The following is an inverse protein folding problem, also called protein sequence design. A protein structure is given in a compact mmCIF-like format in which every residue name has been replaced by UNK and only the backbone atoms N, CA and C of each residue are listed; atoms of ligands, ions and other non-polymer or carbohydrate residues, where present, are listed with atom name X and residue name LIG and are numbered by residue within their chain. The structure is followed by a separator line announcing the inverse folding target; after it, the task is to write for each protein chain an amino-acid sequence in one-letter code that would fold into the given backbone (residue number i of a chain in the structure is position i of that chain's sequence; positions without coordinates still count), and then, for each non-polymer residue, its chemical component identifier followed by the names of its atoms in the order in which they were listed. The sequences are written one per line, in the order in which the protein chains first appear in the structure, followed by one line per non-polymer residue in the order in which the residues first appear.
data_IF_457824168207
#
_entry.id   IF_457824168207
#
_cell.length_a   1.000
_cell.length_b   1.000
_cell.length_c   1.000
_cell.angle_alpha   90.00
_cell.angle_beta   90.00
_cell.angle_gamma   90.00
#
_symmetry.space_group_name_H-M   'P 1'
#
loop_
_entity.id
_entity.type
_entity.pdbx_description
1 polymer ?
#
# COMPACT_ATOMS: atom_id res chain seq x y z
N UNK A 1 10.20 47.39 -39.01
CA UNK A 1 9.41 47.32 -38.10
C UNK A 1 9.35 45.64 -38.87
N UNK A 2 9.69 44.75 -38.15
CA UNK A 2 9.46 42.97 -38.67
C UNK A 2 9.34 42.15 -37.22
N UNK A 3 8.00 42.34 -37.13
CA UNK A 3 7.59 41.08 -36.15
C UNK A 3 8.03 39.81 -36.31
N UNK A 4 9.01 38.91 -35.27
CA UNK A 4 9.66 37.47 -35.46
C UNK A 4 8.35 36.82 -34.27
N UNK A 5 7.01 35.97 -35.07
CA UNK A 5 6.18 35.28 -34.26
C UNK A 5 6.62 33.81 -33.86
N UNK A 6 7.15 34.02 -32.23
CA UNK A 6 7.63 32.42 -31.85
C UNK A 6 6.41 31.40 -32.34
N UNK A 7 6.74 30.47 -32.90
CA UNK A 7 5.55 29.13 -32.81
C UNK A 7 6.44 28.51 -31.83
N UNK A 8 5.43 27.83 -30.41
CA UNK A 8 5.49 26.82 -29.71
C UNK A 8 5.49 25.78 -30.07
N UNK A 9 6.34 25.03 -29.87
CA UNK A 9 6.22 23.31 -30.15
C UNK A 9 5.23 22.86 -28.75
N UNK A 10 4.42 22.18 -29.39
CA UNK A 10 3.95 21.38 -27.84
C UNK A 10 4.14 20.34 -27.99
N UNK A 11 4.78 19.50 -26.40
CA UNK A 11 5.47 18.27 -26.39
C UNK A 11 4.46 17.01 -26.97
N UNK A 12 4.83 16.34 -27.98
CA UNK A 12 4.34 15.31 -28.15
C UNK A 12 3.77 14.05 -26.91
N UNK A 13 3.15 13.86 -26.83
CA UNK A 13 2.76 12.61 -25.80
C UNK A 13 3.10 10.91 -26.00
N UNK A 14 3.69 10.51 -25.33
CA UNK A 14 3.97 9.07 -25.80
C UNK A 14 2.81 8.56 -26.00
N UNK A 15 2.51 7.78 -27.01
CA UNK A 15 1.34 7.04 -27.38
C UNK A 15 1.57 5.17 -26.36
N UNK A 16 0.36 4.85 -26.44
CA UNK A 16 -0.09 3.42 -25.81
C UNK A 16 0.95 2.54 -26.30
N UNK A 17 1.07 2.63 -27.53
CA UNK A 17 1.82 1.80 -28.72
C UNK A 17 3.32 1.57 -28.29
N UNK A 18 4.29 2.51 -27.84
CA UNK A 18 5.28 3.10 -27.20
C UNK A 18 5.45 2.64 -26.26
N UNK A 19 4.71 2.24 -25.12
CA UNK A 19 4.62 1.79 -23.44
C UNK A 19 4.62 0.14 -23.90
N UNK A 20 4.64 -0.69 -24.84
CA UNK A 20 4.51 -1.83 -25.06
C UNK A 20 5.86 -2.83 -26.26
N UNK A 21 6.81 -1.42 -26.32
CA UNK A 21 7.81 -2.10 -26.92
C UNK A 21 8.92 -2.38 -26.19
N UNK A 22 9.40 -2.82 -24.62
CA UNK A 22 10.07 -2.89 -24.13
C UNK A 22 9.92 -4.19 -23.54
N UNK A 23 8.87 -5.21 -24.22
CA UNK A 23 8.20 -6.69 -23.06
C UNK A 23 7.87 -7.53 -24.53
N UNK A 24 8.98 -7.71 -25.17
CA UNK A 24 8.66 -9.16 -26.23
C UNK A 24 10.12 -10.29 -26.22
N UNK A 25 9.82 -11.22 -25.13
CA UNK A 25 10.30 -12.46 -25.58
C UNK A 25 9.76 -13.65 -25.37
N UNK A 26 9.42 -14.01 -26.02
CA UNK A 26 8.78 -15.61 -26.39
C UNK A 26 8.44 -16.54 -25.44
N UNK A 27 7.56 -16.90 -25.15
CA UNK A 27 6.58 -18.00 -26.15
C UNK A 27 5.37 -19.33 -25.65
N UNK A 28 4.15 -19.58 -26.35
CA UNK A 28 3.89 -20.96 -25.91
C UNK A 28 2.57 -20.91 -26.08
N UNK A 29 2.19 -21.73 -27.03
CA UNK A 29 0.51 -22.58 -27.11
C UNK A 29 0.14 -22.90 -26.13
N UNK A 30 -0.92 -23.39 -25.59
CA UNK A 30 -1.80 -24.30 -25.91
C UNK A 30 -3.74 -23.84 -26.11
N UNK A 31 -4.42 -24.92 -26.51
CA UNK A 31 -5.92 -24.90 -27.04
C UNK A 31 -6.50 -25.93 -26.05
N UNK A 32 -8.17 -25.85 -26.17
CA UNK A 32 -9.17 -26.91 -25.77
C UNK A 32 -10.15 -25.81 -24.97
N UNK A 33 -11.58 -26.15 -24.51
CA UNK A 33 -12.00 -26.77 -25.44
C UNK A 33 -13.46 -26.29 -25.02
N UNK A 34 -14.29 -25.84 -25.83
CA UNK A 34 -15.83 -25.97 -25.27
C UNK A 34 -16.61 -27.20 -25.41
N UNK A 35 -17.41 -27.32 -24.27
CA UNK A 35 -18.72 -28.34 -24.40
C UNK A 35 -19.84 -27.64 -23.80
N UNK A 36 -21.18 -27.89 -24.28
CA UNK A 36 -21.92 -26.93 -24.05
C UNK A 36 -23.45 -27.84 -23.83
N UNK A 37 -23.91 -27.42 -22.50
CA UNK A 37 -25.62 -27.96 -22.00
C UNK A 37 -25.95 -28.66 -22.16
N UNK A 38 -26.88 -29.64 -21.08
CA UNK A 38 -27.63 -29.96 -20.80
C UNK A 38 -28.19 -30.34 -19.69
N UNK A 39 -29.00 -30.14 -19.29
CA UNK A 39 -30.60 -29.98 -19.29
C UNK A 39 -31.61 -29.39 -18.25
N UNK A 40 -32.90 -28.92 -18.18
CA UNK A 40 -33.91 -28.34 -17.01
C UNK A 40 -34.99 -29.81 -17.34
N UNK A 41 -35.15 -29.83 -15.73
CA UNK A 41 -36.48 -30.61 -15.73
C UNK A 41 -36.95 -29.84 -14.41
N UNK A 42 -37.89 -28.74 -14.72
CA UNK A 42 -38.83 -28.33 -13.42
C UNK A 42 -40.14 -29.58 -13.10
N UNK A 43 -40.15 -29.32 -11.50
CA UNK A 43 -41.52 -29.56 -11.25
C UNK A 43 -42.02 -28.67 -10.35
N UNK A 44 -43.09 -28.71 -10.18
CA UNK A 44 -43.98 -27.46 -9.72
C UNK A 44 -44.84 -28.44 -8.26
N UNK A 45 -44.92 -28.18 -7.37
CA UNK A 45 -45.45 -28.74 -6.69
C UNK A 45 -46.41 -27.38 -5.71
N UNK A 46 -47.75 -27.49 -5.49
CA UNK A 46 -48.09 -26.10 -4.99
C UNK A 46 -49.04 -26.86 -3.60
N UNK A 47 -48.83 -26.00 -2.54
CA UNK A 47 -50.15 -26.17 -1.50
C UNK A 47 -49.21 -26.38 -0.38
N UNK A 48 -49.61 -25.92 1.23
CA UNK A 48 -50.44 -25.30 1.13
C UNK A 48 -49.96 -24.01 2.40
N UNK A 49 -50.62 -22.59 2.42
CA UNK A 49 -50.14 -21.67 3.45
C UNK A 49 -51.26 -22.32 5.16
N UNK A 50 -50.33 -22.89 5.95
CA UNK A 50 -51.26 -23.22 7.54
C UNK A 50 -50.70 -21.72 8.41
N UNK A 51 -51.25 -20.27 8.31
CA UNK A 51 -50.75 -19.59 9.48
C UNK A 51 -50.81 -20.20 10.69
N UNK A 52 -49.44 -20.14 11.59
CA UNK A 52 -49.48 -20.79 12.33
C UNK A 52 -48.80 -19.41 12.68
N UNK A 53 -49.11 -18.50 13.93
CA UNK A 53 -48.84 -17.16 14.65
C UNK A 53 -47.43 -17.80 15.03
N UNK A 54 -45.58 -17.71 14.84
CA UNK A 54 -45.10 -17.32 15.04
C UNK A 54 -44.49 -16.23 15.87
N UNK A 55 -44.28 -16.31 17.30
CA UNK A 55 -43.58 -14.64 18.23
C UNK A 55 -42.28 -15.08 17.39
N UNK A 56 -41.75 -13.75 16.57
CA UNK A 56 -40.84 -13.26 16.14
C UNK A 56 -39.98 -12.71 17.52
N UNK A 57 -38.89 -13.85 17.74
CA UNK A 57 -37.87 -13.81 18.90
C UNK A 57 -36.99 -12.68 17.98
N UNK A 58 -36.93 -11.22 18.42
CA UNK A 58 -36.26 -10.32 18.14
C UNK A 58 -34.36 -10.86 18.28
N UNK A 59 -33.58 -11.22 17.57
CA UNK A 59 -32.58 -11.90 18.06
C UNK A 59 -31.75 -10.42 18.89
N UNK A 60 -31.14 -10.39 19.95
CA UNK A 60 -30.61 -9.47 20.13
C UNK A 60 -29.36 -9.91 19.88
N UNK A 61 -28.89 -8.41 19.67
CA UNK A 61 -27.35 -7.96 18.63
C UNK A 61 -26.66 -8.68 19.48
N UNK A 62 -25.85 -9.77 19.27
CA UNK A 62 -24.92 -10.02 20.46
C UNK A 62 -23.44 -9.08 19.77
N UNK A 63 -23.27 -8.65 20.77
CA UNK A 63 -21.80 -8.05 20.37
C UNK A 63 -20.57 -8.95 19.31
N UNK A 64 -20.55 -8.54 18.22
CA UNK A 64 -19.56 -9.10 17.67
C UNK A 64 -18.15 -8.22 17.72
N UNK A 65 -17.46 -9.25 18.98
CA UNK A 65 -15.99 -9.00 19.62
C UNK A 65 -14.91 -9.71 18.50
N UNK A 66 -15.44 -9.35 17.43
CA UNK A 66 -14.11 -9.10 16.32
C UNK A 66 -12.93 -7.89 16.24
N UNK A 67 -12.03 -8.20 16.29
CA UNK A 67 -11.11 -7.39 16.74
C UNK A 67 -11.13 -5.87 15.37
N UNK A 68 -11.88 -5.00 15.98
CA UNK A 68 -12.36 -3.65 14.82
C UNK A 68 -11.20 -3.54 14.86
N UNK A 69 -10.86 -2.77 13.28
CA UNK A 69 -9.64 -2.82 12.32
C UNK A 69 -9.02 -1.38 13.12
N UNK A 70 -8.14 -0.88 13.18
CA UNK A 70 -7.59 0.26 14.08
C UNK A 70 -8.57 1.31 13.69
N UNK A 71 -8.76 2.15 14.51
CA UNK A 71 -8.98 3.66 13.64
C UNK A 71 -8.25 4.18 12.50
N UNK A 72 -8.70 4.51 11.37
CA UNK A 72 -7.95 5.16 10.07
C UNK A 72 -8.10 6.91 10.94
N UNK A 73 -6.73 7.63 10.46
CA UNK A 73 -6.82 9.01 10.90
C UNK A 73 -7.79 9.71 10.22
N UNK A 74 -7.97 10.98 10.37
CA UNK A 74 -9.52 11.51 10.02
C UNK A 74 -9.18 12.05 8.85
N UNK A 75 -9.92 11.68 7.68
CA UNK A 75 -10.24 12.51 6.44
C UNK A 75 -9.10 11.42 5.70
N UNK A 76 -8.69 10.22 5.76
CA UNK A 76 -8.22 8.69 4.98
C UNK A 76 -9.28 8.33 4.45
N UNK A 77 -9.22 8.35 2.58
CA UNK A 77 -9.81 7.98 1.54
C UNK A 77 -9.83 5.76 1.66
N UNK A 78 -11.08 5.63 2.30
CA UNK A 78 -10.31 3.82 2.84
C UNK A 78 -10.16 3.18 1.13
N UNK A 79 -9.67 2.10 1.32
CA UNK A 79 -9.23 1.06 0.60
C UNK A 79 -10.49 1.21 -0.70
N UNK A 80 -11.72 0.80 -0.04
CA UNK A 80 -12.66 0.58 -1.06
C UNK A 80 -12.97 1.82 -1.73
N UNK A 81 -12.76 3.04 -1.35
CA UNK A 81 -12.93 4.30 -2.03
C UNK A 81 -12.40 4.60 -3.18
N UNK A 82 -10.75 4.10 -3.83
CA UNK A 82 -10.06 3.85 -4.60
C UNK A 82 -10.10 2.60 -5.48
N UNK A 83 -11.33 2.08 -5.23
CA UNK A 83 -11.68 0.53 -5.80
C UNK A 83 -10.17 -0.15 -5.73
N UNK A 84 -9.62 -0.15 -4.08
CA UNK A 84 -8.42 -1.38 -4.19
C UNK A 84 -8.78 -2.66 -4.30
N UNK A 85 -7.89 -3.60 -4.90
CA UNK A 85 -7.89 -5.01 -4.53
C UNK A 85 -7.69 -5.82 -3.70
N UNK A 86 -8.32 -7.05 -3.12
CA UNK A 86 -7.72 -7.26 -2.20
C UNK A 86 -6.66 -7.90 -2.18
N UNK A 87 -5.66 -8.58 -1.12
CA UNK A 87 -4.40 -8.62 -0.85
C UNK A 87 -4.49 -10.69 -1.98
N UNK A 88 -3.44 -10.52 -2.56
CA UNK A 88 -3.09 -11.80 -3.38
C UNK A 88 -2.41 -12.81 -2.45
N UNK A 89 -2.72 -13.73 -1.56
CA UNK A 89 -1.68 -14.31 -0.77
C UNK A 89 -0.88 -15.51 -1.58
N UNK A 90 -1.46 -15.39 -2.86
CA UNK A 90 -1.05 -16.53 -3.59
C UNK A 90 0.42 -15.72 -4.52
N UNK A 91 0.76 -14.55 -4.35
CA UNK A 91 1.93 -13.75 -5.08
C UNK A 91 3.35 -14.48 -4.43
N UNK A 92 4.19 -14.22 -5.79
CA UNK A 92 5.07 -15.16 -5.92
C UNK A 92 6.64 -14.40 -4.97
N UNK A 93 6.60 -13.26 -4.50
CA UNK A 93 7.21 -12.74 -3.59
C UNK A 93 7.00 -12.79 -1.82
N UNK A 94 5.62 -12.90 -1.97
CA UNK A 94 5.19 -13.41 -0.47
C UNK A 94 3.63 -14.54 -0.83
N UNK A 95 4.03 -15.20 -0.95
CA UNK A 95 3.86 -16.60 -1.05
C UNK A 95 2.75 -17.00 0.21
N UNK A 96 1.62 -16.72 0.58
CA UNK A 96 0.88 -17.34 1.93
C UNK A 96 1.73 -16.83 2.77
N UNK A 97 1.09 -17.24 3.76
CA UNK A 97 1.43 -16.22 5.50
C UNK A 97 2.84 -16.42 6.19
N UNK A 98 3.54 -15.31 6.28
CA UNK A 98 4.56 -15.63 7.07
C UNK A 98 4.63 -16.55 7.94
N UNK A 99 5.33 -17.59 7.77
CA UNK A 99 6.07 -18.73 9.07
C UNK A 99 7.39 -18.73 8.89
N UNK A 100 7.67 -19.98 9.44
CA UNK A 100 9.39 -20.10 9.47
C UNK A 100 10.00 -20.61 8.39
N UNK A 101 9.25 -21.41 7.34
CA UNK A 101 9.56 -21.64 5.90
C UNK A 101 9.23 -20.89 5.19
N UNK A 102 8.40 -20.20 5.45
CA UNK A 102 8.39 -18.11 4.62
C UNK A 102 8.33 -17.25 5.26
N UNK A 103 9.54 -17.06 5.90
CA UNK A 103 9.81 -15.67 6.47
C UNK A 103 9.29 -13.97 6.04
N UNK A 104 9.17 -14.34 4.48
CA UNK A 104 8.74 -13.31 3.62
C UNK A 104 7.22 -13.22 3.42
N UNK A 105 6.65 -14.25 3.89
CA UNK A 105 4.95 -14.03 3.21
C UNK A 105 4.13 -12.87 4.12
N UNK A 106 3.37 -12.87 3.68
CA UNK A 106 2.04 -12.15 4.23
C UNK A 106 1.92 -11.95 6.27
N UNK A 107 2.74 -11.03 6.43
CA UNK A 107 2.36 -10.84 7.81
C UNK A 107 1.51 -9.83 8.96
N UNK A 108 0.54 -11.19 9.30
CA UNK A 108 -0.23 -10.02 10.04
C UNK A 108 0.53 -9.65 11.58
N UNK A 109 0.50 -8.57 12.43
CA UNK A 109 1.43 -8.00 13.42
C UNK A 109 0.60 -8.93 14.59
N UNK A 110 1.04 -9.19 15.47
CA UNK A 110 0.27 -9.79 17.05
C UNK A 110 0.36 -8.83 18.05
N UNK A 111 -0.87 -8.46 18.74
CA UNK A 111 -0.04 -7.60 19.81
C UNK A 111 -0.53 -5.84 19.67
N UNK A 112 -0.09 -5.65 21.12
CA UNK A 112 -0.36 -3.73 20.55
C UNK A 112 0.94 -3.49 19.36
N UNK A 113 0.18 -2.96 18.41
CA UNK A 113 0.94 -1.74 17.43
C UNK A 113 1.23 -0.77 17.52
N UNK A 114 0.81 -0.06 18.81
CA UNK A 114 1.78 1.01 19.23
C UNK A 114 2.86 0.61 20.16
N UNK A 115 3.04 -0.47 20.51
CA UNK A 115 4.85 -0.77 20.80
C UNK A 115 5.73 -1.37 19.51
N UNK A 116 4.95 -2.05 18.62
CA UNK A 116 5.23 -2.58 17.58
C UNK A 116 6.12 -1.00 16.47
N UNK A 117 5.21 -0.61 16.36
CA UNK A 117 5.36 0.66 15.03
C UNK A 117 6.58 1.57 15.64
N UNK A 118 7.74 1.69 15.31
CA UNK A 118 8.61 2.83 15.64
C UNK A 118 9.01 3.95 15.12
N UNK A 119 9.11 3.67 13.76
CA UNK A 119 9.76 4.16 12.80
C UNK A 119 8.57 4.51 11.56
N UNK A 120 8.28 5.98 10.88
CA UNK A 120 7.90 5.96 9.84
C UNK A 120 9.26 6.32 8.76
N UNK A 121 8.68 5.72 7.77
CA UNK A 121 9.56 5.88 6.12
C UNK A 121 8.66 6.56 5.03
N UNK A 122 9.20 7.48 4.57
CA UNK A 122 8.98 8.20 3.67
C UNK A 122 9.60 8.28 2.05
N UNK A 123 8.69 7.94 1.29
CA UNK A 123 8.96 7.28 0.21
C UNK A 123 8.14 8.10 -1.03
N UNK A 124 8.47 8.52 -2.08
CA UNK A 124 7.92 8.77 -3.34
C UNK A 124 7.69 7.89 -4.11
N UNK A 125 6.63 7.75 -5.06
CA UNK A 125 6.22 7.02 -6.38
C UNK A 125 6.54 6.87 -7.29
N UNK A 126 7.52 7.59 -7.81
CA UNK A 126 8.60 7.80 -9.41
C UNK A 126 7.35 7.54 -10.31
N UNK A 127 6.17 8.15 -10.79
CA UNK A 127 6.21 8.54 -11.41
C UNK A 127 5.32 10.52 -11.85
N UNK A 128 5.60 11.02 -12.32
CA UNK A 128 4.76 12.93 -11.94
C UNK A 128 3.11 12.18 -11.68
N UNK A 129 2.68 11.49 -11.94
CA UNK A 129 1.31 11.39 -11.56
C UNK A 129 1.03 11.88 -10.05
N UNK A 130 -0.05 12.45 -9.97
CA UNK A 130 -0.41 13.04 -8.36
C UNK A 130 -1.74 12.85 -7.98
N UNK A 131 -2.69 12.33 -8.58
CA UNK A 131 -3.86 12.08 -8.79
C UNK A 131 -4.21 10.70 -7.90
N UNK A 132 -5.94 10.63 -7.70
CA UNK A 132 -6.40 9.19 -7.52
C UNK A 132 -6.15 7.82 -8.17
N UNK A 133 -5.94 8.32 -9.51
CA UNK A 133 -5.70 7.34 -10.16
C UNK A 133 -4.10 6.45 -9.82
N UNK A 134 -3.21 7.06 -9.01
CA UNK A 134 -2.07 7.05 -8.97
C UNK A 134 -1.82 5.96 -7.76
N UNK A 135 -2.77 5.95 -6.47
CA UNK A 135 -2.80 4.11 -6.07
C UNK A 135 -3.19 3.32 -6.26
N UNK A 136 -4.14 2.93 -7.53
CA UNK A 136 -3.97 2.02 -8.09
C UNK A 136 -3.41 1.30 -9.06
N UNK A 137 -2.58 2.25 -10.07
CA UNK A 137 -1.35 2.17 -10.24
C UNK A 137 -0.19 1.70 -9.86
N UNK A 138 -0.07 2.16 -8.42
CA UNK A 138 0.97 1.54 -7.55
C UNK A 138 0.74 0.19 -7.25
N UNK A 139 -0.25 -0.19 -6.67
CA UNK A 139 -0.99 -1.18 -6.41
C UNK A 139 -0.86 -2.51 -7.29
N UNK A 140 -1.00 -2.12 -8.99
CA UNK A 140 -1.07 -2.93 -10.13
C UNK A 140 0.30 -3.44 -10.10
N UNK A 141 1.30 -2.15 -10.35
CA UNK A 141 2.90 -2.41 -10.37
C UNK A 141 3.28 -2.91 -9.36
N UNK A 142 3.16 -3.04 -8.18
CA UNK A 142 3.18 -3.70 -7.29
C UNK A 142 3.07 -5.33 -6.63
N UNK A 143 1.86 -5.64 -7.62
CA UNK A 143 1.57 -6.94 -7.75
C UNK A 143 1.96 -8.03 -9.37
N UNK A 144 1.95 -6.91 -10.07
CA UNK A 144 2.01 -7.53 -11.67
C UNK A 144 3.08 -7.69 -12.34
N UNK A 145 4.81 -6.34 -11.50
CA UNK A 145 5.60 -6.43 -12.41
C UNK A 145 6.61 -6.79 -10.87
N UNK A 146 6.34 -6.38 -9.78
CA UNK A 146 7.04 -7.01 -8.48
C UNK A 146 6.62 -8.38 -7.62
N UNK A 147 5.48 -9.07 -8.34
CA UNK A 147 5.13 -10.06 -7.60
C UNK A 147 4.35 -9.91 -6.01
N UNK A 148 4.40 -8.57 -5.54
CA UNK A 148 3.78 -8.61 -4.05
C UNK A 148 2.24 -8.99 -4.31
N UNK A 149 2.21 -9.59 -2.98
CA UNK A 149 0.25 -9.71 -2.53
C UNK A 149 -0.32 -8.31 -2.67
N UNK A 150 0.15 -7.18 -2.39
CA UNK A 150 -1.03 -5.90 -2.24
C UNK A 150 0.48 -4.87 -2.78
N UNK A 151 -0.28 -3.59 -2.49
CA UNK A 151 0.45 -2.13 -2.37
C UNK A 151 1.42 -2.20 -1.39
N UNK A 152 2.59 -1.57 -1.43
CA UNK A 152 3.55 -2.07 -0.30
C UNK A 152 3.91 -1.00 0.81
N UNK A 153 2.76 0.06 0.34
CA UNK A 153 2.75 1.22 1.39
C UNK A 153 1.85 0.98 2.48
N UNK A 154 1.45 1.62 3.97
CA UNK A 154 0.63 2.15 4.56
C UNK A 154 -0.37 2.59 4.25
N UNK A 155 0.49 3.81 3.63
CA UNK A 155 -0.46 4.91 3.19
C UNK A 155 -0.31 5.95 1.91
N UNK A 156 -0.84 6.55 1.10
CA UNK A 156 -0.11 7.21 0.32
C UNK A 156 -0.88 8.70 -0.12
N UNK A 157 -0.22 9.95 -0.72
CA UNK A 157 -0.87 10.94 -0.40
C UNK A 157 -0.76 11.75 -1.67
N UNK A 158 -1.46 12.38 -2.66
CA UNK A 158 -1.90 12.05 -3.72
C UNK A 158 -1.58 14.30 -3.65
N UNK A 159 -1.23 15.10 -5.04
CA UNK A 159 -0.70 15.93 -5.05
C UNK A 159 -2.00 17.02 -4.54
N UNK A 160 -2.64 17.00 -4.76
CA UNK A 160 -3.80 17.68 -3.92
C UNK A 160 -3.81 17.53 -2.09
N UNK A 161 -2.84 16.86 -1.69
CA UNK A 161 -2.81 16.35 -0.10
C UNK A 161 -3.56 15.26 0.14
N UNK A 162 -4.72 15.02 -0.33
CA UNK A 162 -5.70 13.25 0.28
C UNK A 162 -4.64 12.22 0.05
N UNK A 163 -5.35 11.61 1.89
CA UNK A 163 -4.45 10.92 2.31
C UNK A 163 -4.93 9.63 1.83
N UNK A 164 -4.57 8.26 1.29
CA UNK A 164 -5.63 7.21 0.87
C UNK A 164 -4.68 5.80 2.00
N UNK A 165 -5.88 5.15 2.46
CA UNK A 165 -5.06 4.25 3.04
C UNK A 165 -4.65 2.98 1.84
N UNK A 166 -3.79 2.21 2.25
CA UNK A 166 -2.58 1.83 1.85
C UNK A 166 -3.35 0.41 2.10
N UNK A 167 -1.87 -0.63 2.41
CA UNK A 167 -1.86 -2.15 2.79
C UNK A 167 -2.69 -1.59 4.21
N UNK A 168 -3.05 -2.63 5.17
CA UNK A 168 -3.71 -2.76 6.51
C UNK A 168 -2.44 -2.31 7.27
N UNK A 169 -2.73 -1.46 7.91
CA UNK A 169 -1.69 -1.44 9.11
C UNK A 169 -1.25 -2.30 10.17
N UNK A 170 -2.19 -3.33 10.30
CA UNK A 170 -1.87 -4.68 10.48
C UNK A 170 -1.37 -5.55 10.12
N UNK A 171 -1.17 -5.17 9.01
CA UNK A 171 -0.05 -6.03 8.34
C UNK A 171 1.24 -5.85 7.86
N UNK A 172 2.34 -6.27 8.01
CA UNK A 172 4.02 -5.36 7.80
C UNK A 172 4.33 -5.23 6.09
N UNK A 173 4.56 -3.68 5.89
CA UNK A 173 4.74 -3.35 4.86
C UNK A 173 5.89 -3.91 3.88
N UNK A 174 5.72 -4.00 2.41
CA UNK A 174 6.49 -4.07 1.50
C UNK A 174 7.12 -3.05 0.83
N UNK A 175 8.09 -1.55 1.89
CA UNK A 175 8.29 -0.65 1.64
C UNK A 175 10.14 -0.48 1.42
N UNK A 176 10.60 -1.35 2.48
CA UNK A 176 12.18 -1.08 2.49
C UNK A 176 12.56 -2.72 2.80
N UNK A 177 13.29 -2.71 1.85
CA UNK A 177 13.83 -4.01 1.57
C UNK A 177 14.26 -5.04 2.82
N UNK A 178 14.27 -5.53 3.85
CA UNK A 178 15.08 -5.94 4.84
C UNK A 178 14.60 -5.21 6.24
N UNK A 179 14.21 -3.80 6.10
CA UNK A 179 13.87 -3.44 7.01
C UNK A 179 11.88 -2.77 6.97
N UNK A 180 10.91 -3.96 7.26
CA UNK A 180 9.60 -3.51 6.88
C UNK A 180 9.09 -3.75 8.29
N UNK A 181 9.62 -5.32 9.20
CA UNK A 181 8.76 -4.74 10.30
C UNK A 181 9.10 -3.96 11.15
N UNK A 182 8.30 -3.29 11.89
CA UNK A 182 7.95 -2.30 12.48
C UNK A 182 8.22 -0.87 12.44
N UNK A 183 7.97 -0.91 10.58
CA UNK A 183 7.81 0.71 10.10
C UNK A 183 6.96 0.95 9.48
N UNK A 184 6.74 1.51 9.54
CA UNK A 184 5.62 2.81 8.44
C UNK A 184 5.69 2.77 7.03
N UNK A 185 5.21 2.23 5.62
CA UNK A 185 5.57 3.34 4.85
C UNK A 185 4.41 4.14 4.49
N UNK A 186 4.95 5.36 3.96
CA UNK A 186 4.37 6.67 3.59
C UNK A 186 4.71 6.90 1.99
N UNK A 187 3.54 6.79 1.37
CA UNK A 187 4.52 7.14 -0.33
C UNK A 187 3.76 8.60 -0.83
N UNK A 188 4.76 9.56 -1.01
CA UNK A 188 4.32 10.88 -1.66
C UNK A 188 3.93 10.62 -2.95
N UNK A 189 2.86 10.81 -4.08
CA UNK A 189 3.00 10.79 -5.43
C UNK A 189 3.89 11.51 -6.11
N UNK A 190 4.68 11.64 -7.18
CA UNK A 190 5.70 12.34 -7.69
C UNK A 190 6.91 11.87 -8.21
N UNK A 191 7.75 12.66 -8.56
CA UNK A 191 9.32 12.18 -8.80
C UNK A 191 9.65 13.62 -8.33
N UNK A 192 10.45 13.52 -6.70
CA UNK A 192 10.72 14.53 -5.91
C UNK A 192 12.35 14.65 -6.48
N UNK A 193 13.01 13.65 -7.18
CA UNK A 193 13.92 14.10 -7.84
C UNK A 193 13.79 15.16 -9.10
N UNK A 194 13.21 15.49 -9.53
CA UNK A 194 12.61 16.66 -10.63
C UNK A 194 11.82 17.49 -10.19
N UNK A 195 10.99 17.49 -9.27
CA UNK A 195 10.75 18.72 -8.46
C UNK A 195 10.30 18.46 -7.14
N UNK A 196 9.64 19.37 -6.12
CA UNK A 196 9.45 19.85 -5.14
C UNK A 196 8.02 19.17 -4.67
N UNK A 197 7.87 18.35 -3.56
CA UNK A 197 6.26 18.15 -2.82
C UNK A 197 5.24 19.43 -3.16
N UNK A 198 4.27 18.88 -3.01
CA UNK A 198 3.32 20.29 -2.92
C UNK A 198 3.37 20.37 -1.80
N UNK A 199 2.67 21.65 -1.28
CA UNK A 199 2.58 22.39 0.08
C UNK A 199 1.41 21.62 0.56
N UNK A 200 0.02 20.75 -0.07
CA UNK A 200 -0.84 20.25 0.41
C UNK A 200 -0.30 19.41 0.64
N UNK A 201 0.89 18.38 -0.08
CA UNK A 201 1.40 16.92 0.21
C UNK A 201 1.90 17.12 1.45
N UNK A 202 2.66 18.44 2.07
CA UNK A 202 3.63 18.39 2.83
C UNK A 202 2.76 18.81 4.30
N UNK A 203 1.44 19.43 4.08
CA UNK A 203 0.52 19.94 5.31
C UNK A 203 -0.12 18.64 5.24
N UNK A 204 -0.14 17.77 4.33
CA UNK A 204 -1.03 16.13 4.88
C UNK A 204 -0.13 15.41 5.19
N UNK A 205 1.09 15.20 4.88
CA UNK A 205 2.17 14.36 5.46
C UNK A 205 2.20 14.70 6.72
N UNK A 206 2.54 16.17 7.35
CA UNK A 206 2.51 16.43 8.98
C UNK A 206 1.25 16.33 9.57
N UNK A 207 0.27 16.46 9.01
CA UNK A 207 -0.72 15.72 10.10
C UNK A 207 -1.12 14.47 10.11
N UNK A 208 -0.98 13.60 8.90
CA UNK A 208 -0.96 12.27 9.27
C UNK A 208 0.57 11.42 10.18
N UNK A 209 1.47 12.20 10.06
CA UNK A 209 2.90 11.99 10.81
C UNK A 209 2.30 11.95 12.77
N UNK A 210 1.87 13.54 12.72
CA UNK A 210 1.12 13.83 13.98
C UNK A 210 0.60 12.95 14.51
N UNK A 211 -0.87 11.99 13.71
CA UNK A 211 -1.53 11.36 14.14
C UNK A 211 -1.08 9.83 14.43
N UNK A 212 0.07 9.60 13.32
CA UNK A 212 0.43 8.40 13.70
C UNK A 212 1.42 8.23 14.81
N UNK A 213 2.13 9.16 14.79
CA UNK A 213 2.81 9.64 16.51
C UNK A 213 2.39 9.40 17.48
N UNK A 214 1.03 9.81 17.64
CA UNK A 214 0.46 9.34 18.71
C UNK A 214 -0.54 8.23 19.43
N UNK A 215 -1.19 8.06 17.84
CA UNK A 215 -1.20 6.55 17.93
C UNK A 215 -0.85 4.95 18.19
N UNK A 216 0.83 4.90 17.55
CA UNK A 216 1.89 4.56 17.41
C UNK A 216 3.14 4.46 17.86
N UNK A 217 3.24 5.68 19.11
CA UNK A 217 4.10 6.38 19.45
C UNK A 217 5.48 5.99 18.92
N UNK A 218 5.50 6.58 18.11
CA UNK A 218 6.28 6.65 17.04
C UNK A 218 7.59 7.61 17.45
N UNK A 219 8.70 7.28 17.22
CA UNK A 219 9.97 7.91 17.93
C UNK A 219 10.88 8.47 16.83
N UNK A 220 10.49 7.64 15.58
CA UNK A 220 11.87 7.96 14.32
C UNK A 220 10.83 8.31 12.97
N UNK A 221 11.36 9.42 12.15
CA UNK A 221 11.15 9.15 10.70
C UNK A 221 12.34 9.23 10.55
N UNK A 222 12.38 8.39 9.11
CA UNK A 222 13.33 8.30 8.05
C UNK A 222 12.78 8.73 6.42
N UNK A 223 13.88 8.78 5.62
CA UNK A 223 13.47 8.54 4.23
C UNK A 223 13.80 7.28 3.93
N UNK A 224 13.70 6.55 2.78
CA UNK A 224 14.04 4.83 2.00
C UNK A 224 15.45 5.00 2.24
N UNK A 225 16.18 6.39 1.47
CA UNK A 225 18.03 6.47 1.47
C UNK A 225 18.35 6.53 2.66
N UNK A 226 17.78 6.49 3.71
CA UNK A 226 18.77 6.56 5.03
C UNK A 226 18.67 4.76 5.27
N UNK A 227 17.77 4.21 4.86
CA UNK A 227 18.03 2.42 4.99
C UNK A 227 18.66 1.35 3.85
N UNK A 228 18.58 2.33 2.47
CA UNK A 228 19.38 2.32 1.38
C UNK A 228 19.50 2.88 0.65
N UNK A 229 21.37 3.61 0.91
CA UNK A 229 21.95 4.84 0.27
C UNK A 229 21.86 4.73 -0.98
N UNK A 230 21.38 3.64 -1.84
CA UNK A 230 21.61 3.48 -3.74
C UNK A 230 20.11 4.35 -3.60
N UNK A 231 19.20 3.86 -3.74
CA UNK A 231 17.95 4.92 -3.41
C UNK A 231 17.94 6.11 -3.86
N UNK A 232 17.46 6.74 -4.74
CA UNK A 232 17.11 8.28 -4.59
C UNK A 232 16.03 8.87 -3.75
N UNK A 233 15.05 7.51 -3.69
CA UNK A 233 14.03 7.68 -2.75
C UNK A 233 14.16 8.34 -1.47
N UNK A 234 13.15 9.15 -1.00
CA UNK A 234 12.31 10.21 -1.52
C UNK A 234 12.28 11.24 -2.24
N UNK A 235 13.58 11.27 -2.95
CA UNK A 235 14.14 12.14 -4.14
C UNK A 235 14.27 13.54 -3.15
N UNK A 236 15.95 13.96 -3.75
CA UNK A 236 16.70 15.20 -3.66
C UNK A 236 15.58 16.37 -3.22
N UNK A 237 14.51 16.70 -3.65
CA UNK A 237 13.39 18.34 -3.33
C UNK A 237 13.21 17.46 -1.79
N UNK A 238 13.06 15.93 -1.97
CA UNK A 238 11.88 15.87 -0.42
C UNK A 238 12.75 15.59 0.93
N UNK A 239 14.01 15.52 0.64
CA UNK A 239 15.25 15.00 1.88
C UNK A 239 14.81 16.34 2.56
N UNK A 240 15.16 17.76 2.55
CA UNK A 240 14.97 18.78 3.40
C UNK A 240 14.47 18.89 4.06
N UNK A 241 12.72 17.85 3.48
CA UNK A 241 11.34 18.26 4.65
C UNK A 241 11.87 17.26 5.74
N UNK A 242 12.63 16.03 5.75
CA UNK A 242 12.25 15.56 6.63
C UNK A 242 12.81 15.75 7.54
N UNK A 243 13.93 16.93 7.90
CA UNK A 243 14.53 17.05 9.24
C UNK A 243 13.35 18.63 9.57
N UNK A 244 12.41 19.34 8.68
CA UNK A 244 11.72 20.02 9.43
C UNK A 244 10.45 19.32 10.06
N UNK A 245 10.32 17.87 9.06
CA UNK A 245 8.72 17.12 9.95
C UNK A 245 9.23 16.65 11.23
N UNK A 246 10.43 16.38 11.48
CA UNK A 246 11.16 15.56 12.57
C UNK A 246 11.35 16.44 13.53
N UNK A 247 11.96 18.00 13.53
CA UNK A 247 11.83 19.09 14.24
C UNK A 247 10.25 19.33 14.62
N UNK A 248 9.02 19.54 13.96
CA UNK A 248 8.47 20.04 14.12
C UNK A 248 7.66 18.97 14.87
N UNK A 249 7.80 17.93 14.74
CA UNK A 249 6.89 16.71 15.46
C UNK A 249 7.68 15.86 16.69
N UNK A 250 8.85 16.11 17.18
CA UNK A 250 9.51 16.00 17.97
C UNK A 250 9.70 14.37 18.08
N UNK A 251 10.56 14.24 16.74
CA UNK A 251 10.89 12.76 15.86
C UNK A 251 12.01 12.64 15.88
N UNK A 252 12.67 11.69 16.40
CA UNK A 252 14.26 11.58 16.26
C UNK A 252 14.51 11.21 14.61
N UNK A 253 15.19 11.34 13.58
CA UNK A 253 15.90 11.53 12.40
C UNK A 253 16.54 10.24 12.33
N UNK A 254 16.25 9.17 11.08
CA UNK A 254 17.28 8.42 10.62
C UNK A 254 16.17 6.67 10.75
N UNK A 255 17.57 6.23 11.22
CA UNK A 255 17.24 4.57 11.65
C UNK A 255 17.15 3.71 12.71
N UNK A 256 17.70 4.50 13.34
CA UNK A 256 17.62 4.43 14.96
C UNK A 256 16.69 3.51 15.40
N UNK A 257 15.09 3.81 15.02
CA UNK A 257 14.12 3.60 15.56
C UNK A 257 13.88 1.91 15.13
N UNK A 258 14.47 1.35 13.76
CA UNK A 258 14.57 0.66 13.57
C UNK A 258 14.64 -0.48 14.14
N UNK A 259 13.68 -1.53 14.78
CA UNK A 259 13.79 -2.81 15.87
C UNK A 259 13.32 -4.03 14.83
N UNK A 260 14.68 -4.47 14.62
CA UNK A 260 14.77 -5.96 13.88
C UNK A 260 13.37 -6.66 14.87
N UNK A 261 12.93 -7.77 13.64
CA UNK A 261 12.21 -8.50 14.68
C UNK A 261 13.09 -9.42 15.55
N UNK A 262 12.51 -9.53 17.08
CA UNK A 262 13.27 -10.76 17.57
C UNK A 262 13.21 -12.00 16.89
N UNK A 263 14.12 -13.00 16.38
CA UNK A 263 14.61 -12.96 14.91
C UNK A 263 13.34 -14.45 15.66
N UNK A 264 13.26 -15.19 14.62
CA UNK A 264 12.38 -16.46 14.65
C UNK A 264 14.10 -17.19 15.57
N UNK A 265 14.59 -17.01 16.63
CA UNK A 265 15.83 -17.23 17.30
C UNK A 265 15.67 -18.76 17.55
N UNK A 266 15.61 -19.57 16.55
CA UNK A 266 16.06 -21.05 17.15
C UNK A 266 15.82 -20.96 14.81
N UNK A 267 17.45 -21.62 14.38
CA UNK A 267 17.65 -22.15 13.69
C UNK A 267 18.02 -21.25 12.35
N UNK A 268 19.05 -20.77 13.14
CA UNK A 268 19.97 -20.78 12.05
C UNK A 268 21.52 -21.44 12.17
N UNK A 269 21.02 -22.93 12.18
CA UNK A 269 22.93 -23.20 12.17
C UNK A 269 23.22 -23.10 10.47
N UNK A 270 24.82 -23.00 11.07
CA UNK A 270 25.31 -22.48 9.94
C UNK A 270 25.83 -23.55 9.24
N UNK A 271 25.08 -23.74 7.45
CA UNK A 271 25.89 -24.74 6.95
C UNK A 271 26.90 -24.31 6.19
N UNK A 272 28.51 -24.95 6.69
CA UNK A 272 29.68 -24.66 6.05
C UNK A 272 29.60 -24.03 5.01
#
# INVERSE_FOLDING_TARGET
MQTRRRVSAQPKGISRRELLAWLVGLSGLAVSGSCSLGGLLVFLARRAESHALQATAVPTPTPNLTPTAPPLPPNVIPRAAWNALPPDHTAEEEYGFASAENPTGWYVYEGDLAAIYTTVVIHHSFPLLRDSGTMRALQEIHRNTRHWADIGYHFGIDGSGKVYEGRDIRVRGANVAGYNTGTIGVVLMGNFEVEAPSQAQLVALQRLLYWLKQTYRLTHLAGHYEFNPTTACPGKNMRPYLSLLAQSLSLERGTGGYVPPKAYSQRLVPCC
#
